data_IF_412497673232
#
_entry.id   IF_412497673232
#
_cell.length_a   1.000
_cell.length_b   1.000
_cell.length_c   1.000
_cell.angle_alpha   90.00
_cell.angle_beta   90.00
_cell.angle_gamma   90.00
#
_symmetry.space_group_name_H-M   'P 1'
#
loop_
_entity.id
_entity.type
_entity.pdbx_description
1 polymer ?
#
# COMPACT_ATOMS: atom_id res chain seq x y z
N UNK A 1 4.32 -7.80 -5.34
CA UNK A 1 3.94 -7.26 -4.42
C UNK A 1 2.80 -7.21 -3.19
N UNK A 2 2.91 -6.30 -2.63
CA UNK A 2 2.36 -6.19 -1.06
C UNK A 2 1.02 -5.16 -1.54
N UNK A 3 -0.37 -5.87 -1.20
CA UNK A 3 -1.46 -5.38 -1.78
C UNK A 3 -2.34 -5.43 -0.41
N UNK A 4 -2.93 -4.43 0.12
CA UNK A 4 -4.13 -4.50 1.19
C UNK A 4 -5.47 -5.21 0.55
N UNK A 5 -5.71 -6.19 1.66
CA UNK A 5 -6.72 -7.34 1.52
C UNK A 5 -8.21 -6.81 1.19
N UNK A 6 -8.87 -7.24 0.57
CA UNK A 6 -10.09 -6.36 0.36
C UNK A 6 -11.57 -6.69 1.99
N UNK A 7 -11.08 -7.67 2.47
CA UNK A 7 -12.14 -8.15 3.72
C UNK A 7 -10.97 -6.87 4.79
N UNK A 8 -10.50 -6.25 4.88
CA UNK A 8 -9.68 -5.39 5.97
C UNK A 8 -10.39 -4.17 6.10
N UNK A 9 -10.86 -3.63 7.93
CA UNK A 9 -11.71 -2.49 7.83
C UNK A 9 -10.72 -1.07 7.48
N UNK A 10 -11.38 -0.40 7.38
CA UNK A 10 -11.46 0.92 6.71
C UNK A 10 -10.58 1.47 7.82
N UNK A 11 -10.89 1.26 9.04
CA UNK A 11 -10.08 1.28 10.06
C UNK A 11 -8.37 0.82 9.98
N UNK A 12 -8.04 -0.12 10.16
CA UNK A 12 -7.32 -1.29 9.73
C UNK A 12 -6.57 -0.85 8.37
N UNK A 13 -6.82 -0.21 7.22
CA UNK A 13 -6.60 0.25 6.18
C UNK A 13 -5.95 1.57 6.61
N UNK A 14 -6.55 2.50 7.14
CA UNK A 14 -6.23 3.67 7.56
C UNK A 14 -4.87 4.16 8.35
N UNK A 15 -4.66 3.00 9.54
CA UNK A 15 -3.98 2.74 10.39
C UNK A 15 -2.43 2.04 9.23
N UNK A 16 -2.93 1.02 8.39
CA UNK A 16 -1.04 0.69 7.87
C UNK A 16 -1.00 1.82 6.88
N UNK A 17 -1.99 2.94 6.36
CA UNK A 17 -1.46 3.96 6.07
C UNK A 17 -0.47 4.83 6.51
N UNK A 18 -1.31 5.39 7.73
CA UNK A 18 -0.47 6.05 8.83
C UNK A 18 1.18 5.13 9.12
N UNK A 19 0.68 4.29 8.98
CA UNK A 19 2.07 3.20 9.70
C UNK A 19 3.27 3.06 8.66
N UNK A 20 2.76 2.74 7.06
CA UNK A 20 3.86 3.07 5.72
C UNK A 20 4.43 4.43 5.97
N UNK A 21 3.62 4.96 6.02
CA UNK A 21 4.05 6.52 5.51
C UNK A 21 4.94 7.32 6.29
N UNK A 22 4.38 6.85 7.91
CA UNK A 22 5.70 7.28 9.04
C UNK A 22 6.74 6.53 8.96
N UNK A 23 7.41 5.19 8.31
CA UNK A 23 8.33 4.59 8.51
C UNK A 23 9.07 4.85 6.77
N UNK A 24 8.54 5.06 5.88
CA UNK A 24 8.75 5.73 4.20
C UNK A 24 9.47 7.10 4.58
N UNK A 25 8.50 8.21 4.68
CA UNK A 25 8.55 9.63 5.38
C UNK A 25 7.97 9.77 3.95
N UNK A 26 7.87 9.70 3.29
CA UNK A 26 6.87 10.14 1.65
C UNK A 26 5.60 9.56 1.48
N UNK A 27 4.58 9.87 1.25
CA UNK A 27 3.84 9.11 0.92
C UNK A 27 2.72 10.61 -0.16
N UNK A 28 3.45 11.24 -0.84
CA UNK A 28 2.85 12.25 -1.71
C UNK A 28 2.17 11.20 -2.61
N UNK A 29 2.79 10.26 -3.23
CA UNK A 29 2.13 9.14 -4.18
C UNK A 29 0.32 9.15 -4.02
N UNK A 30 0.16 9.34 -2.81
CA UNK A 30 -1.73 8.76 -2.39
C UNK A 30 -1.90 9.84 -2.17
N UNK A 31 -1.33 10.83 -2.05
CA UNK A 31 -2.30 12.28 -1.96
C UNK A 31 -2.85 12.73 -2.81
N UNK A 32 -4.05 13.86 -2.76
CA UNK A 32 -4.34 14.90 -3.83
C UNK A 32 -3.52 15.47 -4.98
N UNK A 33 -3.24 14.45 -6.31
CA UNK A 33 -2.44 15.05 -7.31
C UNK A 33 -1.31 14.07 -7.52
N UNK A 34 -0.87 13.39 -6.74
CA UNK A 34 -0.14 12.43 -6.55
C UNK A 34 -0.09 10.88 -7.99
N UNK A 35 0.88 10.90 -8.57
CA UNK A 35 0.88 9.40 -9.33
C UNK A 35 -0.26 8.32 -9.11
N UNK A 36 -0.69 7.93 -7.93
CA UNK A 36 -1.44 6.64 -7.22
C UNK A 36 -2.60 7.32 -6.61
N UNK A 37 -3.29 8.57 -6.75
CA UNK A 37 -4.43 9.19 -5.71
C UNK A 37 -5.54 8.38 -6.40
N UNK A 38 -5.55 8.23 -7.45
CA UNK A 38 -7.09 7.52 -8.28
C UNK A 38 -6.90 6.13 -8.78
N UNK A 39 -7.63 5.69 -8.02
CA UNK A 39 -8.94 5.83 -7.33
C UNK A 39 -8.94 6.28 -6.00
N UNK A 40 -9.51 7.30 -5.60
CA UNK A 40 -9.52 7.85 -4.13
C UNK A 40 -10.52 6.95 -3.47
N UNK A 41 -9.50 5.48 -2.94
CA UNK A 41 -10.21 4.71 -1.98
C UNK A 41 -8.91 4.32 -0.89
N UNK A 42 -9.24 4.30 0.47
CA UNK A 42 -8.25 3.63 1.11
C UNK A 42 -7.85 2.64 0.88
N UNK A 43 -8.34 1.33 0.02
CA UNK A 43 -7.86 0.15 -0.19
C UNK A 43 -6.74 0.73 -1.05
N UNK A 44 -6.97 1.30 -1.77
CA UNK A 44 -5.58 1.76 -3.17
C UNK A 44 -5.23 2.57 -2.42
N UNK A 45 -5.26 3.17 -1.76
CA UNK A 45 -3.89 3.81 -0.86
C UNK A 45 -2.93 3.13 -0.08
N UNK A 46 -3.71 2.29 0.77
CA UNK A 46 -3.12 0.95 1.21
C UNK A 46 -2.22 0.42 0.83
N UNK A 47 -2.93 0.07 -0.17
CA UNK A 47 -2.24 -1.14 -1.15
C UNK A 47 -0.85 -0.62 -1.92
N UNK A 48 -0.71 0.98 -2.31
CA UNK A 48 -0.12 1.43 -2.64
C UNK A 48 1.42 1.87 -1.65
N UNK A 49 1.12 2.35 -0.62
CA UNK A 49 1.94 2.57 0.52
C UNK A 49 2.44 1.02 1.27
N UNK A 50 1.56 -0.05 1.43
CA UNK A 50 1.98 -1.53 1.89
C UNK A 50 2.93 -1.39 0.49
N UNK A 51 2.92 -1.54 -0.62
CA UNK A 51 3.96 -2.35 -1.50
C UNK A 51 5.07 -1.08 -1.39
N UNK A 52 5.29 -0.07 -1.35
CA UNK A 52 6.52 1.08 -1.70
C UNK A 52 7.29 0.31 0.40
N UNK A 53 6.56 0.14 1.26
CA UNK A 53 7.09 -0.50 2.43
C UNK A 53 7.25 -1.63 2.76
N UNK A 54 6.74 -2.75 1.81
CA UNK A 54 7.38 -4.03 1.30
C UNK A 54 8.45 -3.90 0.58
N UNK A 55 8.30 -3.04 -0.38
CA UNK A 55 10.07 -2.85 -1.78
C UNK A 55 11.17 -2.45 -0.70
N UNK A 56 10.98 -1.45 0.08
CA UNK A 56 11.67 -0.46 1.02
C UNK A 56 12.83 -1.48 2.17
N UNK A 57 11.86 -2.43 2.74
CA UNK A 57 12.29 -3.60 3.60
C UNK A 57 12.54 -4.83 2.97
N UNK A 58 13.74 -4.57 1.67
CA UNK A 58 13.64 -5.79 1.04
C UNK A 58 12.95 -7.07 0.62
N UNK A 59 11.92 -6.44 0.60
CA UNK A 59 10.64 -7.57 0.76
C UNK A 59 10.45 -8.61 1.82
N UNK A 60 10.92 -8.79 2.76
CA UNK A 60 10.98 -9.64 3.29
C UNK A 60 9.44 -10.34 3.93
N UNK A 61 9.59 -11.68 4.05
CA UNK A 61 8.16 -12.19 4.00
C UNK A 61 7.15 -11.29 5.05
N UNK A 62 8.04 -10.69 6.08
CA UNK A 62 6.82 -10.57 7.54
C UNK A 62 6.25 -9.61 7.27
N UNK A 63 6.91 -8.73 6.24
CA UNK A 63 6.62 -6.51 5.83
C UNK A 63 5.14 -6.96 5.46
N UNK A 64 4.76 -7.75 4.68
CA UNK A 64 3.68 -7.82 3.59
C UNK A 64 2.40 -7.82 4.74
N UNK A 65 2.67 -8.78 6.32
CA UNK A 65 1.32 -9.13 6.73
C UNK A 65 0.77 -7.72 7.31
N UNK A 66 1.31 -6.81 7.44
CA UNK A 66 0.58 -5.86 8.35
C UNK A 66 -0.87 -6.15 9.27
N UNK A 67 -0.43 -6.66 10.49
CA UNK A 67 -1.71 -7.25 11.31
C UNK A 67 -2.96 -8.22 10.64
N UNK A 68 -2.62 -9.05 9.62
CA UNK A 68 -3.73 -9.68 8.35
C UNK A 68 -4.03 -9.31 7.79
N UNK A 69 -3.71 -7.54 7.46
CA UNK A 69 -4.38 -6.73 6.61
C UNK A 69 -3.92 -6.90 4.95
N UNK A 70 -2.28 -6.93 4.94
CA UNK A 70 -1.74 -7.39 4.15
C UNK A 70 -1.73 -8.63 2.93
N UNK A 71 -1.80 -9.14 1.74
CA UNK A 71 -1.96 -9.88 0.91
C UNK A 71 -0.62 -9.68 0.15
N UNK A 72 0.25 -11.02 -0.10
CA UNK A 72 1.33 -10.65 -1.54
C UNK A 72 0.74 -11.46 -2.74
N UNK A 73 0.64 -10.57 -3.75
CA UNK A 73 0.41 -10.86 -4.86
C UNK A 73 1.72 -11.06 -5.66
N UNK A 74 1.21 -12.10 -6.85
CA UNK A 74 2.16 -12.69 -7.51
C UNK A 74 2.02 -11.73 -8.86
N UNK A 75 1.20 -11.59 -9.37
CA UNK A 75 1.12 -10.69 -10.39
C UNK A 75 0.84 -8.78 -9.64
N UNK A 76 1.20 -8.31 -11.36
CA UNK A 76 1.60 -6.91 -11.49
C UNK A 76 0.39 -6.01 -10.98
N UNK A 77 0.06 -5.36 -9.69
CA UNK A 77 -1.03 -4.57 -9.38
C UNK A 77 -1.41 -3.91 -9.72
N UNK A 78 -0.40 -3.13 -10.71
CA UNK A 78 -0.66 -1.90 -11.68
C UNK A 78 -1.78 -1.38 -12.43
N UNK A 79 -1.88 0.10 -12.39
CA UNK A 79 -3.04 -0.06 -12.89
C UNK A 79 -3.06 1.25 -13.58
N UNK A 80 -3.42 1.81 -14.64
CA UNK A 80 -3.58 3.39 -15.02
C UNK A 80 -1.86 3.91 -15.02
N UNK A 81 -2.08 4.74 -14.63
CA UNK A 81 -0.43 5.75 -14.22
C UNK A 81 -0.04 5.08 -13.00
N UNK A 82 -0.70 4.78 -12.23
CA UNK A 82 -0.43 4.03 -10.84
C UNK A 82 0.86 2.54 -11.18
N UNK A 83 2.15 3.23 -11.27
CA UNK A 83 3.10 2.03 -10.73
C UNK A 83 3.45 1.24 -9.75
N UNK A 84 2.81 -0.11 -9.44
CA UNK A 84 3.71 -0.75 -8.41
C UNK A 84 5.03 -1.21 -8.35
N UNK A 85 5.89 -0.38 -8.62
CA UNK A 85 7.54 -0.71 -9.14
C UNK A 85 7.81 -1.10 -7.42
#
# INVERSE_FOLDING_TARGET
>A
WCVAKPSSSEVALQDNINFACNNLGDCSMIQPGGACYLPDTLINHASVVMNLYYQSRAREYWTCSFTGSGLRVIDDPSYGNCSYM
#
